data_IF_088311806559
#
_entry.id   IF_088311806559
#
_cell.length_a   1.000
_cell.length_b   1.000
_cell.length_c   1.000
_cell.angle_alpha   90.00
_cell.angle_beta   90.00
_cell.angle_gamma   90.00
#
_symmetry.space_group_name_H-M   'P 1'
#
loop_
_entity.id
_entity.type
_entity.pdbx_description
1 polymer ?
#
# COMPACT_ATOMS: atom_id res chain seq x y z
N UNK A 1 21.17 -21.84 7.53
CA UNK A 1 20.50 -22.29 8.86
C UNK A 1 19.42 -21.43 9.43
N UNK A 2 17.84 -21.73 8.96
CA UNK A 2 16.58 -20.88 9.33
C UNK A 2 16.50 -20.85 10.77
N UNK A 3 16.59 -19.70 11.61
CA UNK A 3 16.73 -20.31 12.71
C UNK A 3 15.03 -19.93 13.19
N UNK A 4 14.14 -20.94 13.46
CA UNK A 4 12.68 -20.99 13.88
C UNK A 4 12.12 -20.37 15.82
N UNK A 5 11.89 -19.51 16.24
CA UNK A 5 11.41 -19.12 17.33
C UNK A 5 9.98 -19.74 17.37
N UNK A 6 9.83 -19.89 18.82
CA UNK A 6 7.90 -20.52 18.71
C UNK A 6 7.20 -18.64 19.29
N UNK A 7 6.43 -18.82 18.61
CA UNK A 7 5.44 -17.36 18.69
C UNK A 7 4.96 -17.75 20.43
N UNK A 8 5.54 -17.05 21.54
CA UNK A 8 4.97 -16.51 22.84
C UNK A 8 3.04 -16.40 23.32
N UNK A 9 2.51 -15.98 22.07
CA UNK A 9 0.93 -15.77 22.10
C UNK A 9 0.06 -17.06 21.46
N UNK A 10 0.54 -17.82 20.57
CA UNK A 10 -0.21 -18.60 19.50
C UNK A 10 0.62 -19.93 19.79
N UNK A 11 2.27 -20.43 19.97
CA UNK A 11 2.49 -21.24 20.24
C UNK A 11 3.04 -21.97 18.73
N UNK A 12 2.56 -20.79 17.66
CA UNK A 12 3.16 -21.33 16.10
C UNK A 12 4.66 -21.09 15.87
N UNK A 13 5.21 -22.00 15.27
CA UNK A 13 6.50 -21.87 15.02
C UNK A 13 7.03 -20.53 13.50
N UNK A 14 7.83 -19.99 13.97
CA UNK A 14 8.15 -18.32 12.83
C UNK A 14 9.39 -17.79 12.99
N UNK A 15 9.28 -17.46 12.14
CA UNK A 15 10.96 -16.96 11.51
C UNK A 15 11.42 -16.02 13.17
N UNK A 16 12.23 -16.16 13.05
CA UNK A 16 13.52 -15.35 14.50
C UNK A 16 13.32 -13.87 14.23
N UNK A 17 13.39 -13.70 12.92
CA UNK A 17 13.45 -12.01 12.68
C UNK A 17 12.12 -11.69 11.77
N UNK A 18 11.28 -12.21 12.19
CA UNK A 18 9.75 -11.69 12.30
C UNK A 18 9.20 -11.23 13.59
N UNK A 19 8.79 -9.64 13.28
CA UNK A 19 8.85 -8.86 13.92
C UNK A 19 6.99 -9.13 14.87
N UNK A 20 6.77 -9.43 13.81
CA UNK A 20 4.91 -10.06 14.18
C UNK A 20 4.77 -11.58 13.32
N UNK A 21 3.91 -12.35 14.21
CA UNK A 21 3.55 -13.42 14.31
C UNK A 21 2.54 -13.34 12.93
N UNK A 22 2.51 -14.08 11.94
CA UNK A 22 1.66 -14.25 10.92
C UNK A 22 0.47 -15.05 10.92
N UNK A 23 0.26 -15.95 12.25
CA UNK A 23 -0.69 -16.22 12.57
C UNK A 23 -1.77 -15.46 13.78
N UNK A 24 -1.22 -14.85 14.68
CA UNK A 24 -1.43 -14.44 15.94
C UNK A 24 -1.92 -13.08 15.33
N UNK A 25 -0.82 -12.19 14.41
CA UNK A 25 -0.63 -10.64 14.37
C UNK A 25 -0.11 -9.95 15.47
N UNK A 26 0.65 -10.93 16.67
CA UNK A 26 1.13 -9.84 17.91
C UNK A 26 2.49 -10.47 17.71
N UNK A 27 3.80 -9.60 18.62
CA UNK A 27 5.20 -9.34 18.49
C UNK A 27 5.36 -10.75 18.73
N UNK A 28 6.57 -11.37 18.62
CA UNK A 28 6.85 -12.63 18.45
C UNK A 28 7.93 -12.75 19.70
N UNK A 29 8.82 -11.45 20.07
CA UNK A 29 9.36 -11.83 20.95
C UNK A 29 9.21 -10.95 22.51
N UNK A 30 8.08 -10.66 22.12
CA UNK A 30 7.73 -9.59 23.46
C UNK A 30 6.45 -9.92 23.70
N UNK A 31 6.26 -10.36 25.37
CA UNK A 31 4.99 -10.58 25.59
C UNK A 31 3.85 -9.28 26.41
N UNK A 32 4.91 -8.12 26.47
CA UNK A 32 4.19 -6.49 26.79
C UNK A 32 4.79 -6.11 25.78
N UNK A 33 5.09 -5.65 24.74
CA UNK A 33 5.06 -4.77 23.72
C UNK A 33 3.64 -4.73 23.27
N UNK A 34 3.47 -3.40 23.27
CA UNK A 34 1.88 -2.92 22.86
C UNK A 34 1.60 -3.29 21.40
N UNK A 35 0.69 -3.73 21.18
CA UNK A 35 0.27 -4.35 19.62
C UNK A 35 -0.31 -3.29 18.54
N UNK A 36 -0.18 -2.09 19.36
CA UNK A 36 -0.57 -0.61 18.99
C UNK A 36 0.19 0.14 19.15
N UNK A 37 1.64 0.41 18.61
CA UNK A 37 2.62 1.13 18.24
C UNK A 37 1.98 1.90 16.71
N UNK A 38 2.21 3.12 17.07
CA UNK A 38 1.88 4.11 15.39
C UNK A 38 3.79 3.22 15.06
N UNK A 39 3.32 3.31 13.67
CA UNK A 39 4.15 2.92 12.51
C UNK A 39 5.74 4.17 13.13
N UNK A 40 6.48 3.72 13.02
CA UNK A 40 7.95 4.09 13.18
C UNK A 40 8.05 5.24 12.12
N UNK A 41 8.54 6.76 12.52
CA UNK A 41 8.32 7.82 11.57
C UNK A 41 8.95 7.44 10.01
N UNK A 42 9.78 6.80 9.93
CA UNK A 42 10.40 6.68 8.35
C UNK A 42 9.50 5.68 7.86
N UNK A 43 8.70 4.90 8.27
CA UNK A 43 7.92 3.85 7.62
C UNK A 43 6.37 4.83 7.26
N UNK A 44 6.68 5.80 6.75
CA UNK A 44 5.17 6.58 5.71
C UNK A 44 5.52 5.62 4.69
N UNK A 45 4.32 4.10 4.97
CA UNK A 45 4.12 4.18 3.49
C UNK A 45 4.06 5.07 2.25
N UNK A 46 4.00 4.79 1.50
CA UNK A 46 4.02 5.60 -0.19
C UNK A 46 2.23 5.13 0.01
N UNK A 47 1.51 5.74 0.70
CA UNK A 47 0.15 5.96 0.39
C UNK A 47 0.11 6.92 -0.76
N UNK A 48 -0.59 6.89 -1.70
CA UNK A 48 -0.77 8.49 -2.39
C UNK A 48 0.47 8.63 -3.73
N UNK A 49 1.45 7.37 -4.18
CA UNK A 49 1.53 7.61 -5.35
C UNK A 49 0.28 6.91 -6.05
N UNK A 50 -0.70 7.74 -6.05
CA UNK A 50 -2.22 7.85 -7.06
C UNK A 50 -1.59 8.23 -7.98
N UNK A 51 -1.06 7.08 -8.79
CA UNK A 51 -1.38 7.45 -10.26
C UNK A 51 -2.43 7.62 -11.43
N UNK A 52 -2.59 9.28 -11.34
CA UNK A 52 -3.75 9.81 -11.81
C UNK A 52 -3.44 9.72 -13.25
N UNK A 53 -4.20 8.19 -13.60
CA UNK A 53 -4.30 8.12 -15.17
C UNK A 53 -4.42 9.41 -16.00
N UNK A 54 -3.50 9.75 -16.80
CA UNK A 54 -3.61 10.78 -18.01
C UNK A 54 -4.85 10.95 -18.91
N UNK A 55 -5.95 10.14 -18.53
CA UNK A 55 -6.86 9.61 -19.99
C UNK A 55 -7.84 10.80 -19.81
N UNK A 56 -7.97 11.27 -18.54
CA UNK A 56 -9.45 12.16 -18.07
C UNK A 56 -8.85 13.52 -19.33
N UNK A 57 -7.61 14.49 -19.18
CA UNK A 57 -7.34 15.55 -19.60
C UNK A 57 -7.43 15.19 -20.97
N UNK A 58 -7.00 14.18 -21.53
CA UNK A 58 -7.10 14.08 -23.07
C UNK A 58 -8.24 13.45 -23.77
N UNK A 59 -9.27 13.61 -22.97
CA UNK A 59 -10.35 12.41 -23.82
C UNK A 59 -11.29 13.80 -24.12
N UNK A 60 -11.10 14.97 -23.08
CA UNK A 60 -11.36 15.82 -23.26
C UNK A 60 -10.83 17.05 -24.44
N UNK A 61 -9.77 17.31 -24.90
CA UNK A 61 -9.21 17.75 -25.89
C UNK A 61 -9.09 17.08 -27.19
N UNK A 62 -9.31 16.01 -27.37
CA UNK A 62 -10.25 15.51 -28.15
C UNK A 62 -11.55 15.54 -28.51
N UNK A 63 -12.25 15.57 -27.87
CA UNK A 63 -13.62 15.96 -27.94
C UNK A 63 -13.66 17.56 -28.71
N UNK A 64 -13.07 18.29 -27.99
CA UNK A 64 -12.97 20.02 -28.14
C UNK A 64 -12.15 20.34 -29.73
N UNK A 65 -11.19 19.25 -29.94
CA UNK A 65 -10.81 19.28 -31.62
C UNK A 65 -11.66 19.15 -32.54
N UNK A 66 -12.02 17.97 -32.16
CA UNK A 66 -13.82 17.13 -33.14
C UNK A 66 -14.73 18.55 -33.16
N UNK A 67 -15.39 18.86 -32.27
CA UNK A 67 -16.31 19.83 -32.39
C UNK A 67 -15.50 21.01 -33.00
N UNK A 68 -14.65 21.73 -32.69
CA UNK A 68 -13.95 22.98 -33.71
C UNK A 68 -13.59 22.24 -34.65
N UNK A 69 -13.33 21.20 -35.28
CA UNK A 69 -12.85 20.91 -36.72
C UNK A 69 -15.12 20.36 -37.46
N UNK A 70 -15.47 20.38 -36.79
CA UNK A 70 -17.14 20.40 -37.21
C UNK A 70 -17.67 21.55 -37.07
N UNK A 71 -17.26 22.29 -36.25
CA UNK A 71 -18.08 23.77 -36.55
C UNK A 71 -17.23 24.33 -37.57
N UNK A 72 -15.65 24.14 -37.68
CA UNK A 72 -15.06 24.97 -38.99
C UNK A 72 -15.55 24.31 -40.49
N UNK A 73 -15.86 23.14 -40.36
CA UNK A 73 -16.57 22.17 -41.26
C UNK A 73 -18.32 22.67 -41.62
N UNK A 74 -18.90 23.44 -40.71
CA UNK A 74 -20.35 23.87 -40.54
C UNK A 74 -20.34 25.08 -41.18
N UNK A 75 -19.17 26.01 -41.03
CA UNK A 75 -19.11 27.41 -40.70
C UNK A 75 -18.66 27.94 -42.04
#
# INVERSE_FOLDING_TARGET
MTVKVKCVHCGTMVHEFTATCPNCGKPVANKDAPVNVAPPPWQKKHADYSKKSPVIPMMIIAVIVACAAVYFFLK
#
